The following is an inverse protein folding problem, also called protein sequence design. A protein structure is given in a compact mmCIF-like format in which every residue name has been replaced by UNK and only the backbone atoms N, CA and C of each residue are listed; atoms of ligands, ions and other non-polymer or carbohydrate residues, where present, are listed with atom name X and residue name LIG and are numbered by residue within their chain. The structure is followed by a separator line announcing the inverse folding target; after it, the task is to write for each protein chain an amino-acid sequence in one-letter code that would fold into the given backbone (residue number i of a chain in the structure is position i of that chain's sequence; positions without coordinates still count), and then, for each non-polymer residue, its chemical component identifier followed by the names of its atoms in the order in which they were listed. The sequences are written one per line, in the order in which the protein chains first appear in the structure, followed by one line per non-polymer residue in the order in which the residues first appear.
data_IF_190889382231
#
_entry.id   IF_190889382231
#
_cell.length_a   1.000
_cell.length_b   1.000
_cell.length_c   1.000
_cell.angle_alpha   90.00
_cell.angle_beta   90.00
_cell.angle_gamma   90.00
#
_symmetry.space_group_name_H-M   'P 1'
#
loop_
_entity.id
_entity.type
_entity.pdbx_description
1 polymer ?
#
# COMPACT_ATOMS: atom_id res chain seq x y z
N UNK A 1 -8.56 -0.24 9.16
CA UNK A 1 -6.76 0.28 8.58
C UNK A 1 -6.47 1.71 8.41
N UNK A 2 -5.62 2.17 8.69
CA UNK A 2 -4.87 3.92 8.36
C UNK A 2 -4.34 3.29 6.69
N UNK A 3 -4.87 3.85 5.93
CA UNK A 3 -4.14 3.87 4.78
C UNK A 3 -2.75 3.91 4.68
N UNK A 4 -2.71 5.28 5.10
CA UNK A 4 -1.13 5.74 5.48
C UNK A 4 -0.05 4.81 6.18
N UNK A 5 -0.29 3.74 6.88
CA UNK A 5 0.38 2.86 7.55
C UNK A 5 0.23 1.74 7.00
N UNK A 6 -0.47 1.31 6.20
CA UNK A 6 -0.27 0.33 5.65
C UNK A 6 0.38 0.40 4.47
N UNK A 7 0.60 1.55 3.81
CA UNK A 7 1.80 2.18 2.69
C UNK A 7 2.75 2.39 2.97
N UNK A 8 2.99 2.66 4.10
CA UNK A 8 4.15 2.92 5.00
C UNK A 8 4.71 1.67 5.48
N UNK A 9 4.36 0.98 5.75
CA UNK A 9 4.84 -0.46 6.29
C UNK A 9 4.86 -1.69 5.07
N UNK A 10 4.18 -1.57 3.88
CA UNK A 10 4.56 -2.13 3.00
C UNK A 10 5.94 -1.77 1.99
N UNK A 11 5.82 -0.04 1.83
CA UNK A 11 7.20 0.04 1.16
C UNK A 11 8.49 -0.32 2.28
N UNK A 12 8.13 -0.11 3.78
CA UNK A 12 9.26 -0.46 4.25
C UNK A 12 9.96 -2.03 4.03
N UNK A 13 8.65 -2.89 4.03
CA UNK A 13 8.63 -4.43 3.58
C UNK A 13 9.41 -4.82 2.45
N UNK A 14 8.93 -4.32 1.52
CA UNK A 14 9.86 -4.49 0.28
C UNK A 14 11.33 -3.72 0.23
N UNK A 15 11.55 -2.17 0.74
CA UNK A 15 12.93 -1.77 0.77
C UNK A 15 13.83 -2.83 1.88
N UNK A 16 13.38 -3.16 2.94
CA UNK A 16 14.18 -3.76 4.09
C UNK A 16 14.23 -5.26 3.93
N UNK A 17 13.33 -5.87 2.66
CA UNK A 17 13.67 -7.16 2.55
C UNK A 17 14.79 -7.97 2.31
N UNK A 18 15.27 -8.43 2.93
CA UNK A 18 16.44 -9.66 2.31
C UNK A 18 16.61 -10.13 1.12
N UNK A 19 16.75 -9.76 -0.06
CA UNK A 19 16.80 -10.42 -1.07
C UNK A 19 17.86 -11.49 -1.55
N UNK A 20 18.57 -12.33 -0.69
CA UNK A 20 19.19 -13.12 -0.57
C UNK A 20 18.77 -14.68 -0.07
N UNK A 21 17.48 -14.16 1.05
CA UNK A 21 16.92 -15.29 1.26
C UNK A 21 15.95 -15.59 0.08
N UNK A 22 16.59 -16.97 -0.90
CA UNK A 22 15.71 -17.25 -1.74
C UNK A 22 14.67 -18.13 -1.63
N UNK A 23 13.38 -18.44 -2.39
CA UNK A 23 12.55 -18.87 -1.73
C UNK A 23 11.22 -18.69 -0.82
N UNK A 24 11.46 -17.74 -0.06
CA UNK A 24 10.74 -16.29 0.78
C UNK A 24 10.36 -15.35 0.31
N UNK A 25 9.01 -14.64 0.38
CA UNK A 25 8.30 -13.59 -0.20
C UNK A 25 8.17 -12.39 0.98
N UNK A 26 7.95 -11.27 0.13
CA UNK A 26 6.83 -10.28 1.12
C UNK A 26 5.69 -10.77 0.87
N UNK A 27 4.78 -10.96 2.35
CA UNK A 27 2.72 -11.36 2.03
C UNK A 27 2.55 -10.05 3.11
N UNK A 28 0.90 -10.19 2.52
CA UNK A 28 0.34 -9.64 3.12
C UNK A 28 -0.86 -10.08 3.56
N UNK A 29 -1.24 -10.57 5.08
CA UNK A 29 -2.60 -11.75 5.70
C UNK A 29 -3.85 -10.83 6.00
N UNK A 30 -4.74 -10.88 5.74
CA UNK A 30 -5.90 -9.96 5.86
C UNK A 30 -6.89 -10.97 6.45
N UNK A 31 -7.22 -10.62 8.12
CA UNK A 31 -8.00 -10.79 9.31
C UNK A 31 -9.10 -9.82 9.34
N UNK A 32 -10.13 -10.69 10.04
CA UNK A 32 -11.17 -9.72 10.48
C UNK A 32 -10.95 -8.34 10.95
N UNK A 33 -9.85 -8.81 12.23
CA UNK A 33 -9.41 -7.88 13.34
C UNK A 33 -8.04 -7.27 13.26
N UNK A 34 -7.18 -7.69 12.05
CA UNK A 34 -5.78 -7.28 11.67
C UNK A 34 -5.55 -7.56 10.49
N UNK A 35 -4.68 -6.71 9.92
CA UNK A 35 -3.30 -7.10 8.55
C UNK A 35 -2.46 -7.31 9.03
N UNK A 36 -1.45 -8.32 8.63
CA UNK A 36 -0.18 -8.37 9.04
C UNK A 36 0.47 -8.02 7.63
N UNK A 37 1.70 -7.67 7.64
CA UNK A 37 2.62 -8.04 6.68
C UNK A 37 4.12 -7.80 7.25
N UNK A 38 4.57 -9.06 6.28
CA UNK A 38 5.66 -10.08 6.70
C UNK A 38 7.05 -9.76 5.54
N UNK A 39 8.01 -9.58 6.06
CA UNK A 39 9.09 -9.43 5.33
C UNK A 39 10.17 -10.03 5.46
N UNK A 40 10.86 -11.15 4.38
CA UNK A 40 11.76 -12.11 4.89
C UNK A 40 13.04 -10.93 5.30
N UNK A 41 14.34 -11.44 6.35
CA UNK A 41 14.80 -10.86 6.70
C UNK A 41 14.62 -9.68 8.32
N UNK A 42 15.09 -10.35 9.66
CA UNK A 42 15.42 -9.31 10.27
C UNK A 42 16.00 -7.95 10.45
N UNK A 43 16.47 -7.13 11.57
CA UNK A 43 16.59 -5.76 11.50
C UNK A 43 17.72 -6.23 11.11
N UNK A 44 18.43 -5.07 10.20
CA UNK A 44 20.07 -5.01 9.33
C UNK A 44 21.37 -4.49 10.22
N UNK A 45 20.80 -3.95 11.40
CA UNK A 45 21.71 -3.69 12.25
C UNK A 45 21.87 -5.11 13.35
N UNK A 46 20.96 -6.24 13.58
CA UNK A 46 21.07 -7.62 14.05
C UNK A 46 20.40 -7.35 15.13
N UNK A 47 19.83 -6.59 15.47
CA UNK A 47 18.78 -6.35 16.64
C UNK A 47 17.08 -6.83 16.61
N UNK A 48 16.85 -6.70 17.40
CA UNK A 48 15.25 -7.04 17.67
C UNK A 48 14.06 -6.08 18.18
N UNK A 49 13.57 -5.87 17.11
CA UNK A 49 12.66 -4.68 17.14
C UNK A 49 11.77 -3.65 18.82
N UNK A 50 11.28 -4.94 19.20
CA UNK A 50 10.52 -4.96 19.88
C UNK A 50 11.50 -5.03 21.25
N UNK A 51 12.81 -4.75 21.38
CA UNK A 51 13.95 -4.77 22.56
C UNK A 51 14.52 -3.19 22.42
N UNK A 52 13.96 -2.39 21.01
CA UNK A 52 14.62 -0.76 20.87
C UNK A 52 13.42 -0.12 21.44
N UNK A 53 13.15 1.29 21.54
CA UNK A 53 12.61 2.35 21.52
C UNK A 53 12.79 2.75 19.88
N UNK A 54 11.71 2.32 19.65
CA UNK A 54 10.63 3.18 17.98
C UNK A 54 11.88 4.46 17.65
N UNK A 55 11.24 5.45 18.61
CA UNK A 55 12.03 7.09 18.23
C UNK A 55 13.56 6.52 17.93
N UNK A 56 14.47 6.07 18.84
CA UNK A 56 15.37 5.70 18.68
C UNK A 56 16.83 4.90 17.01
N UNK A 57 15.58 4.20 16.48
CA UNK A 57 16.24 3.45 15.93
C UNK A 57 16.80 4.03 14.36
N UNK A 58 17.74 4.25 13.95
CA UNK A 58 18.22 5.30 12.81
C UNK A 58 17.63 4.43 11.34
N UNK A 59 17.71 5.05 9.99
CA UNK A 59 17.20 4.21 9.34
C UNK A 59 18.70 3.71 8.37
N UNK A 60 18.69 2.55 8.60
CA UNK A 60 19.79 1.80 7.58
C UNK A 60 18.61 1.13 7.10
N UNK A 61 19.51 1.50 5.15
CA UNK A 61 18.31 1.05 4.25
C UNK A 61 19.46 -0.52 3.91
N UNK A 62 18.77 -1.41 3.92
CA UNK A 62 19.32 -2.82 3.03
C UNK A 62 19.01 -3.08 1.86
N UNK A 63 18.36 -1.97 1.25
CA UNK A 63 18.32 -2.30 -0.46
C UNK A 63 18.40 -0.84 -0.56
N UNK A 64 19.24 0.48 -0.60
CA UNK A 64 19.69 1.65 -1.36
C UNK A 64 19.15 1.95 -2.30
N UNK A 65 19.54 0.96 -3.40
CA UNK A 65 18.80 1.33 -4.76
C UNK A 65 17.38 1.37 -5.00
N UNK A 66 16.69 0.43 -4.47
CA UNK A 66 15.73 0.44 -4.27
C UNK A 66 15.03 1.77 -3.38
N UNK A 67 15.02 1.91 -2.05
CA UNK A 67 15.01 3.12 -1.75
C UNK A 67 15.07 4.38 -2.31
N UNK A 68 16.19 4.28 -2.93
CA UNK A 68 16.48 5.92 -3.82
C UNK A 68 14.96 5.86 -5.44
N UNK A 69 14.89 4.09 -5.61
CA UNK A 69 13.79 4.48 -6.60
C UNK A 69 12.46 4.81 -6.02
N UNK A 70 12.14 4.03 -5.05
CA UNK A 70 10.94 4.39 -4.03
C UNK A 70 10.42 5.95 -3.81
N UNK A 71 12.02 6.85 -3.33
CA UNK A 71 12.39 8.25 -3.02
C UNK A 71 11.97 8.97 -3.99
N UNK A 72 11.92 8.79 -5.26
CA UNK A 72 12.01 9.51 -6.30
C UNK A 72 10.58 9.11 -7.14
N UNK A 73 9.60 8.17 -7.24
CA UNK A 73 8.63 7.62 -7.25
C UNK A 73 8.04 8.78 -6.16
N UNK A 74 8.50 9.24 -5.06
CA UNK A 74 7.38 9.99 -4.05
C UNK A 74 6.99 8.86 -2.85
N UNK A 75 7.14 7.66 -2.92
CA UNK A 75 6.46 6.61 -2.25
C UNK A 75 7.12 6.38 -1.13
N UNK A 76 8.53 7.20 -0.36
CA UNK A 76 8.93 7.40 0.58
C UNK A 76 9.66 8.53 0.72
N UNK A 77 9.59 8.85 2.33
CA UNK A 77 10.66 10.04 2.26
C UNK A 77 12.14 9.36 2.75
N UNK A 78 12.90 10.19 2.97
CA UNK A 78 14.79 9.43 3.15
C UNK A 78 14.79 10.25 4.57
N UNK A 79 13.95 10.44 5.21
CA UNK A 79 14.24 10.55 7.02
C UNK A 79 14.45 9.62 8.26
N UNK A 80 13.55 8.45 7.47
CA UNK A 80 13.33 7.39 8.59
C UNK A 80 12.85 7.13 9.28
N UNK A 81 11.49 8.24 9.10
CA UNK A 81 10.30 8.18 9.87
C UNK A 81 9.18 6.85 10.26
N UNK A 82 9.30 5.90 9.40
CA UNK A 82 8.40 4.88 8.99
C UNK A 82 7.68 4.51 10.21
N UNK A 83 8.56 3.89 11.08
CA UNK A 83 7.62 3.73 12.70
C UNK A 83 6.72 4.60 13.21
N UNK A 84 7.52 5.97 13.00
CA UNK A 84 6.62 7.23 14.14
C UNK A 84 5.44 7.27 13.07
N UNK A 85 5.30 7.66 11.84
CA UNK A 85 4.39 7.83 10.58
C UNK A 85 3.12 6.76 11.01
N UNK A 86 3.74 5.52 10.83
CA UNK A 86 2.54 4.29 10.71
C UNK A 86 2.18 4.46 12.45
N UNK A 87 2.43 4.71 13.43
CA UNK A 87 2.12 4.90 14.93
C UNK A 87 1.05 6.28 15.08
N UNK A 88 1.91 7.58 14.31
CA UNK A 88 0.90 8.44 14.32
C UNK A 88 0.07 8.57 13.31
N UNK A 89 -0.40 7.65 12.79
CA UNK A 89 -1.14 7.57 11.77
C UNK A 89 -2.44 7.12 12.60
N UNK A 90 -2.28 6.18 13.26
CA UNK A 90 -3.06 5.46 14.28
C UNK A 90 -3.30 6.15 15.15
N UNK A 91 -2.39 6.99 15.58
CA UNK A 91 -3.10 7.76 17.05
C UNK A 91 -3.77 8.87 16.36
N UNK A 92 -3.66 9.14 15.21
CA UNK A 92 -4.34 10.58 14.75
C UNK A 92 -6.51 9.89 14.42
N UNK A 93 -6.54 8.27 14.21
CA UNK A 93 -7.75 7.54 13.78
C UNK A 93 -8.66 8.00 14.73
N UNK A 94 -9.68 8.56 14.65
CA UNK A 94 -11.25 8.67 15.23
C UNK A 94 -11.53 7.11 16.26
N UNK A 95 -11.03 5.50 15.76
CA UNK A 95 -11.51 4.90 16.25
C UNK A 95 -10.19 4.42 17.45
N UNK A 96 -8.84 4.88 17.40
CA UNK A 96 -8.18 4.60 17.87
C UNK A 96 -8.48 4.11 19.56
N UNK A 97 -7.74 3.33 20.01
CA UNK A 97 -7.37 2.72 21.27
C UNK A 97 -6.29 1.94 21.81
N UNK A 98 -5.77 2.08 22.81
CA UNK A 98 -4.56 1.74 22.99
C UNK A 98 -4.33 0.29 22.85
N UNK A 99 -5.26 -0.72 23.35
CA UNK A 99 -5.28 -2.22 22.41
C UNK A 99 -5.11 -2.37 20.84
N UNK A 100 -5.44 -1.37 20.17
CA UNK A 100 -5.11 -1.62 18.86
C UNK A 100 -3.80 -0.74 17.85
N UNK A 101 -2.93 -0.41 18.65
CA UNK A 101 -1.28 0.20 18.65
C UNK A 101 -1.08 -1.02 17.78
N UNK A 102 -0.25 -0.43 16.79
CA UNK A 102 0.33 -1.10 16.01
C UNK A 102 1.43 -2.10 16.79
N UNK A 103 1.62 -3.31 15.72
CA UNK A 103 2.89 -3.94 16.74
C UNK A 103 4.00 -4.37 15.36
N UNK A 104 5.32 -4.17 16.09
CA UNK A 104 6.36 -4.22 15.51
C UNK A 104 7.20 -5.89 15.85
N UNK A 105 7.34 -6.64 15.23
CA UNK A 105 8.24 -7.91 15.42
C UNK A 105 9.40 -8.46 14.69
N UNK A 106 10.43 -8.68 15.27
CA UNK A 106 11.97 -9.14 14.83
C UNK A 106 12.20 -10.39 14.62
N UNK A 107 13.02 -11.41 14.30
CA UNK A 107 13.58 -12.39 14.82
C UNK A 107 14.97 -11.98 13.55
N UNK A 108 15.75 -13.39 13.47
CA UNK A 108 17.03 -13.39 12.58
C UNK A 108 16.44 -13.63 11.11
N UNK A 109 15.42 -13.88 10.96
CA UNK A 109 15.10 -14.25 9.44
C UNK A 109 14.30 -13.73 8.79
N UNK A 110 13.30 -13.18 9.86
CA UNK A 110 12.48 -12.26 9.20
C UNK A 110 11.68 -10.52 10.70
N UNK A 111 11.48 -9.77 9.61
CA UNK A 111 10.27 -8.92 10.06
C UNK A 111 8.51 -8.95 9.96
N UNK A 112 8.17 -8.47 11.04
CA UNK A 112 6.55 -8.50 10.70
C UNK A 112 5.82 -7.37 11.38
N UNK A 113 5.03 -6.64 10.57
CA UNK A 113 4.07 -5.49 10.97
C UNK A 113 2.71 -5.96 11.46
N UNK A 114 2.33 -6.01 12.39
CA UNK A 114 0.95 -6.21 12.75
C UNK A 114 -0.17 -4.56 13.09
N UNK A 115 -1.25 -4.39 12.08
CA UNK A 115 -1.93 -3.08 11.89
C UNK A 115 -3.08 -3.69 12.30
N UNK A 116 -3.90 -3.34 13.20
CA UNK A 116 -4.76 -3.82 13.94
C UNK A 116 -6.42 -3.20 13.32
N UNK A 117 -7.39 -3.50 12.73
CA UNK A 117 -9.05 -3.09 12.47
C UNK A 117 -9.17 -1.95 13.54
N UNK A 118 -9.38 -1.34 13.19
CA UNK A 118 -10.11 -0.13 13.95
C UNK A 118 -11.08 -0.44 14.15
N UNK A 119 -12.09 -0.84 13.31
CA UNK A 119 -13.72 -0.99 13.07
C UNK A 119 -13.89 -2.24 13.53
N UNK A 120 -13.25 -3.39 14.09
CA UNK A 120 -13.37 -4.79 14.53
C UNK A 120 -13.98 -4.60 16.11
N UNK A 121 -14.64 -5.31 16.09
CA UNK A 121 -16.07 -5.33 17.31
C UNK A 121 -17.09 -3.80 17.64
N UNK A 122 -16.96 -2.88 16.76
CA UNK A 122 -17.38 -1.90 17.26
C UNK A 122 -19.23 -2.17 16.47
N UNK A 123 -20.28 -2.18 17.20
CA UNK A 123 -21.56 -1.91 16.75
C UNK A 123 -21.81 -1.20 16.14
N UNK A 124 -21.87 -1.18 14.44
CA UNK A 124 -22.25 -0.26 13.46
C UNK A 124 -23.56 0.21 14.09
N UNK A 125 -23.52 1.53 14.60
CA UNK A 125 -24.68 2.22 15.18
C UNK A 125 -25.96 2.94 13.50
N UNK A 126 -26.35 2.92 13.44
CA UNK A 126 -27.39 3.14 12.21
C UNK A 126 -27.21 4.12 11.34
N UNK A 127 -26.28 5.20 12.54
CA UNK A 127 -26.42 6.66 12.33
C UNK A 127 -24.58 6.81 11.42
N UNK A 128 -24.40 5.77 11.21
CA UNK A 128 -22.69 5.86 10.71
C UNK A 128 -23.07 5.24 9.40
N UNK A 129 -23.96 4.56 8.83
CA UNK A 129 -24.74 4.39 7.38
C UNK A 129 -24.47 5.73 6.61
N UNK A 130 -25.14 6.39 7.04
CA UNK A 130 -24.92 7.76 6.45
C UNK A 130 -23.44 8.10 5.93
N UNK A 131 -22.88 8.30 6.52
CA UNK A 131 -21.34 8.93 6.14
C UNK A 131 -20.32 8.05 5.38
N UNK A 132 -20.81 6.79 5.77
CA UNK A 132 -19.84 5.53 5.02
C UNK A 132 -20.69 5.76 3.19
N UNK A 133 -21.99 6.07 3.14
CA UNK A 133 -22.98 5.97 1.55
C UNK A 133 -22.60 7.54 1.28
N UNK A 134 -22.27 8.64 1.94
CA UNK A 134 -21.53 9.62 1.14
C UNK A 134 -20.29 9.38 1.03
N UNK A 135 -19.26 8.54 1.33
CA UNK A 135 -18.34 8.60 0.97
C UNK A 135 -18.24 7.45 -0.22
N UNK A 136 -18.57 6.50 0.02
CA UNK A 136 -19.19 5.75 -1.48
C UNK A 136 -19.67 6.37 -2.58
N UNK A 137 -20.42 6.97 -2.32
CA UNK A 137 -21.00 8.47 -3.65
C UNK A 137 -20.19 9.29 -3.96
N UNK A 138 -18.65 9.97 -2.98
CA UNK A 138 -18.00 10.34 -3.20
C UNK A 138 -16.84 9.98 -4.35
N UNK A 139 -16.43 8.64 -3.43
CA UNK A 139 -15.76 7.71 -4.83
C UNK A 139 -16.37 7.78 -6.02
N UNK A 140 -17.47 7.07 -5.88
CA UNK A 140 -18.21 7.08 -7.59
C UNK A 140 -18.17 7.62 -8.17
N UNK A 141 -18.59 9.49 -7.67
CA UNK A 141 -18.16 10.40 -8.27
C UNK A 141 -16.71 10.79 -9.07
N UNK A 142 -16.24 10.81 -8.34
CA UNK A 142 -14.38 11.01 -8.13
C UNK A 142 -14.48 10.14 -9.45
N UNK A 143 -14.33 8.51 -9.77
CA UNK A 143 -14.21 7.23 -10.61
C UNK A 143 -15.07 7.88 -11.83
N UNK A 144 -15.88 8.55 -11.92
CA UNK A 144 -16.64 9.08 -12.90
C UNK A 144 -16.28 10.20 -13.69
N UNK A 145 -15.59 11.15 -12.40
CA UNK A 145 -14.88 12.28 -13.12
C UNK A 145 -13.95 11.69 -13.91
N UNK A 146 -13.04 10.49 -13.47
CA UNK A 146 -11.79 10.31 -14.13
C UNK A 146 -11.68 9.66 -15.36
N UNK A 147 -12.89 8.92 -15.24
CA UNK A 147 -13.29 8.12 -16.34
C UNK A 147 -13.78 8.81 -17.56
N UNK A 148 -14.38 9.83 -17.10
CA UNK A 148 -14.90 10.80 -18.37
C UNK A 148 -13.66 11.91 -18.71
N UNK A 149 -12.74 12.12 -17.70
CA UNK A 149 -11.11 12.69 -18.12
C UNK A 149 -10.45 12.12 -19.24
N UNK A 150 -10.65 10.88 -19.03
CA UNK A 150 -9.74 9.64 -19.62
C UNK A 150 -10.17 9.37 -20.94
N UNK A 151 -12.05 9.46 -20.79
CA UNK A 151 -12.36 9.19 -22.45
C UNK A 151 -12.35 10.53 -23.39
N UNK A 152 -12.46 11.51 -22.34
CA UNK A 152 -11.87 12.75 -23.35
C UNK A 152 -10.68 13.03 -23.83
N UNK A 153 -9.19 12.76 -23.06
CA UNK A 153 -8.32 12.67 -23.39
C UNK A 153 -8.20 11.43 -24.88
N UNK A 154 -8.64 10.35 -24.62
CA UNK A 154 -8.60 9.69 -25.77
C UNK A 154 -9.46 10.06 -26.96
N UNK A 155 -10.02 10.91 -26.91
CA UNK A 155 -10.70 11.39 -28.02
C UNK A 155 -9.97 12.81 -28.59
N UNK A 156 -8.96 13.37 -27.83
CA UNK A 156 -7.62 13.86 -28.27
C UNK A 156 -6.65 13.61 -29.07
N UNK A 157 -7.00 12.38 -28.55
CA UNK A 157 -4.96 11.23 -29.18
C UNK A 157 -5.28 11.71 -30.57
N UNK A 158 -4.04 11.48 -31.24
CA UNK A 158 -3.94 11.01 -32.99
C UNK A 158 -3.55 9.92 -32.86
N UNK A 159 -4.51 8.92 -32.77
CA UNK A 159 -4.48 7.91 -32.94
C UNK A 159 -5.49 6.95 -33.61
N UNK A 160 -4.44 5.75 -33.95
CA UNK A 160 -6.65 4.80 -34.82
C UNK A 160 -7.60 4.57 -33.61
N UNK A 161 -8.47 4.30 -34.19
CA UNK A 161 -9.77 4.02 -33.46
C UNK A 161 -9.38 2.64 -32.89
N UNK A 162 -9.04 1.83 -33.46
CA UNK A 162 -8.51 0.39 -32.53
C UNK A 162 -7.67 0.25 -31.41
N UNK A 163 -6.53 1.42 -31.48
CA UNK A 163 -5.63 1.67 -30.56
C UNK A 163 -6.30 2.25 -29.44
N UNK A 164 -7.21 3.52 -29.16
CA UNK A 164 -7.67 4.02 -28.21
C UNK A 164 -8.79 2.93 -27.72
N UNK A 165 -9.63 2.01 -28.57
CA UNK A 165 -10.90 0.79 -28.20
C UNK A 165 -9.59 -0.01 -27.12
N UNK A 166 -8.74 -0.37 -27.41
CA UNK A 166 -7.49 -1.24 -26.97
C UNK A 166 -7.56 -0.82 -25.37
N UNK A 167 -6.98 0.86 -25.66
CA UNK A 167 -6.75 1.71 -24.29
C UNK A 167 -7.87 2.07 -23.39
N UNK A 168 -8.90 2.24 -24.07
CA UNK A 168 -9.76 1.88 -23.29
C UNK A 168 -10.51 1.01 -22.21
N UNK A 169 -10.13 -0.50 -23.11
CA UNK A 169 -10.31 -1.54 -22.54
C UNK A 169 -9.30 -1.89 -21.63
N UNK A 170 -8.29 -1.48 -21.53
CA UNK A 170 -7.01 -1.32 -20.76
C UNK A 170 -7.40 -0.82 -19.47
N UNK A 171 -7.94 0.77 -19.53
CA UNK A 171 -8.62 1.42 -18.71
C UNK A 171 -9.81 0.91 -17.50
N UNK A 172 -10.63 0.32 -18.38
CA UNK A 172 -11.50 0.04 -17.58
C UNK A 172 -11.19 -1.42 -16.85
N UNK A 173 -9.94 -2.56 -16.81
CA UNK A 173 -9.39 -2.94 -16.29
C UNK A 173 -8.88 -3.45 -15.37
N UNK A 174 -7.77 -2.45 -15.74
CA UNK A 174 -6.63 -2.26 -14.67
C UNK A 174 -6.81 -0.56 -13.93
N UNK A 175 -7.45 0.18 -14.58
CA UNK A 175 -7.34 1.17 -13.93
C UNK A 175 -5.90 2.56 -14.59
N UNK A 176 -5.84 3.81 -13.95
CA UNK A 176 -4.71 4.77 -14.13
C UNK A 176 -3.16 3.77 -13.61
N UNK A 177 -3.06 3.72 -12.43
CA UNK A 177 -2.14 3.45 -11.86
C UNK A 177 -1.57 2.03 -11.91
N UNK A 178 -1.63 1.03 -13.02
CA UNK A 178 -1.57 -0.69 -12.60
C UNK A 178 -0.58 -0.81 -13.84
N UNK A 179 0.39 -1.20 -13.27
CA UNK A 179 1.24 -1.83 -13.96
C UNK A 179 0.85 -2.83 -15.44
N UNK A 180 0.90 -2.83 -16.65
CA UNK A 180 0.36 -4.21 -17.07
C UNK A 180 1.68 -4.30 -17.94
N UNK A 181 1.62 -5.70 -18.23
CA UNK A 181 2.95 -6.48 -18.86
C UNK A 181 2.53 -6.32 -20.59
N UNK A 182 3.65 -6.31 -21.53
CA UNK A 182 3.23 -6.66 -22.97
C UNK A 182 2.17 -7.43 -23.12
N UNK A 183 1.89 -8.80 -22.83
CA UNK A 183 1.00 -9.90 -22.74
C UNK A 183 -0.54 -9.33 -22.54
N UNK A 184 -0.39 -9.12 -21.74
CA UNK A 184 -1.78 -8.08 -20.80
C UNK A 184 -2.57 -7.35 -22.37
N UNK A 185 -1.65 -6.49 -23.20
CA UNK A 185 -2.13 -5.65 -24.33
C UNK A 185 -2.31 -6.36 -25.51
N UNK A 186 -1.50 -7.58 -25.25
CA UNK A 186 -1.64 -8.03 -27.08
C UNK A 186 -2.93 -9.49 -26.83
N UNK A 187 -2.96 -9.66 -25.58
CA UNK A 187 -4.42 -10.69 -25.27
C UNK A 187 -5.37 -9.44 -25.65
N UNK A 188 -5.66 -7.92 -24.77
CA UNK A 188 -6.73 -7.53 -25.10
C UNK A 188 -6.89 -7.17 -26.47
N UNK A 189 -5.96 -6.39 -27.18
CA UNK A 189 -5.91 -6.38 -28.14
C UNK A 189 -6.39 -7.43 -29.56
N UNK A 190 -6.02 -8.64 -29.28
CA UNK A 190 -6.61 -9.89 -30.18
C UNK A 190 -5.26 -10.17 -30.73
N UNK A 191 -4.20 -9.70 -31.18
CA UNK A 191 -3.01 -9.85 -31.57
C UNK A 191 -2.24 -11.10 -30.80
N UNK A 192 -1.89 -12.11 -31.61
CA UNK A 192 -1.44 -13.55 -31.29
C UNK A 192 0.30 -13.12 -31.63
#
# INVERSE_FOLDING_TARGET
YCERSVFEALVNALIHRDYLILGSEVHIDIYDDRLTIYSPGGMADGTRIQERDLSSISSTRRNPVLADIFGRLGYMERQGSGFKKITESYHAAHNYRAELEPKFYSDVTSFQVTLYNLNYGQSIDETSISDENQLFDEQKAVVSEKNQLFETFLLGLKAKASTKETMLKLYHKFGFDAAFARADIMKLAGVT
#
